data_IF_323695835196
#
_entry.id   IF_323695835196
#
_cell.length_a   1.000
_cell.length_b   1.000
_cell.length_c   1.000
_cell.angle_alpha   90.00
_cell.angle_beta   90.00
_cell.angle_gamma   90.00
#
_symmetry.space_group_name_H-M   'P 1'
#
loop_
_entity.id
_entity.type
_entity.pdbx_description
1 polymer ?
#
# COMPACT_ATOMS: atom_id res chain seq x y z
N UNK A 1 -43.07 -6.38 78.65
CA UNK A 1 -43.43 -5.28 77.06
C UNK A 1 -42.22 -5.44 75.83
N UNK A 2 -41.80 -6.11 75.51
CA UNK A 2 -41.45 -5.75 73.82
C UNK A 2 -39.60 -5.56 74.01
N UNK A 3 -38.97 -6.82 73.65
CA UNK A 3 -38.39 -6.75 72.64
C UNK A 3 -38.40 -7.23 71.36
N UNK A 4 -38.25 -6.13 70.54
CA UNK A 4 -38.32 -6.53 69.04
C UNK A 4 -37.78 -5.17 68.56
N UNK A 5 -36.60 -5.58 67.64
CA UNK A 5 -35.72 -4.58 66.61
C UNK A 5 -34.03 -4.86 66.88
N UNK A 6 -33.76 -5.67 66.43
CA UNK A 6 -32.39 -5.77 65.92
C UNK A 6 -32.48 -6.72 64.78
N UNK A 7 -33.46 -6.40 63.45
CA UNK A 7 -32.61 -7.33 62.44
C UNK A 7 -32.58 -7.42 60.97
N UNK A 8 -32.72 -5.94 60.91
CA UNK A 8 -33.02 -5.19 58.91
C UNK A 8 -31.78 -4.55 58.79
N UNK A 9 -30.62 -4.24 59.49
CA UNK A 9 -29.32 -3.44 59.42
C UNK A 9 -28.40 -4.20 58.27
N UNK A 10 -28.18 -5.76 58.07
CA UNK A 10 -27.26 -6.35 57.42
C UNK A 10 -27.13 -6.30 55.98
N UNK A 11 -28.96 -6.46 55.55
CA UNK A 11 -29.59 -6.49 54.21
C UNK A 11 -29.11 -5.64 53.71
N UNK A 12 -29.22 -4.41 54.08
CA UNK A 12 -28.79 -2.74 52.58
C UNK A 12 -27.69 -2.78 52.99
N UNK A 13 -26.59 -2.98 53.66
CA UNK A 13 -25.62 -2.81 53.76
C UNK A 13 -24.57 -3.97 52.77
N UNK A 14 -25.27 -5.56 52.10
CA UNK A 14 -25.07 -6.69 51.53
C UNK A 14 -25.23 -5.81 50.35
N UNK A 15 -26.70 -5.05 49.74
CA UNK A 15 -27.10 -4.31 48.70
C UNK A 15 -26.52 -3.37 48.16
N UNK A 16 -25.78 -2.71 48.99
CA UNK A 16 -24.54 -1.69 48.44
C UNK A 16 -23.25 -2.35 47.92
N UNK A 17 -22.85 -3.41 48.30
CA UNK A 17 -21.80 -3.67 47.97
C UNK A 17 -21.53 -4.38 46.63
N UNK A 18 -22.75 -5.04 46.37
CA UNK A 18 -23.61 -5.68 45.18
C UNK A 18 -22.94 -4.53 44.48
N UNK A 19 -24.01 -3.49 44.93
CA UNK A 19 -24.15 -3.24 43.24
C UNK A 19 -23.11 -2.03 43.02
N UNK A 20 -21.91 -1.80 44.05
CA UNK A 20 -20.58 -0.89 43.99
C UNK A 20 -19.58 -2.53 43.33
N UNK A 21 -20.08 -3.75 43.21
CA UNK A 21 -18.98 -4.37 42.50
C UNK A 21 -19.38 -4.61 41.07
N UNK A 22 -20.98 -4.64 40.95
CA UNK A 22 -21.45 -4.13 39.76
C UNK A 22 -20.83 -3.44 39.16
N UNK A 23 -21.10 -2.16 39.61
CA UNK A 23 -21.03 -0.87 38.46
C UNK A 23 -18.93 -1.14 38.53
N UNK A 24 -18.05 -1.48 39.08
CA UNK A 24 -16.38 -1.67 38.90
C UNK A 24 -16.71 -2.98 37.40
N UNK A 25 -17.18 -3.53 37.23
CA UNK A 25 -17.06 -4.45 36.18
C UNK A 25 -17.87 -3.48 34.74
N UNK A 26 -18.39 -3.02 35.11
CA UNK A 26 -18.87 -1.94 33.83
C UNK A 26 -17.85 -1.35 33.41
N UNK A 27 -16.83 -1.06 33.77
CA UNK A 27 -15.34 0.07 33.64
C UNK A 27 -14.32 -0.84 32.66
N UNK A 28 -14.11 -1.82 33.13
CA UNK A 28 -13.50 -2.70 32.46
C UNK A 28 -13.66 -3.12 31.03
N UNK A 29 -14.83 -3.16 30.09
CA UNK A 29 -15.42 -3.30 29.26
C UNK A 29 -14.70 -2.50 28.30
N UNK A 30 -14.45 -1.09 28.48
CA UNK A 30 -13.47 -0.52 27.40
C UNK A 30 -12.67 -1.30 26.58
N UNK A 31 -12.68 -1.99 26.06
CA UNK A 31 -12.31 -2.59 24.78
C UNK A 31 -11.59 -1.71 24.08
N UNK A 32 -9.92 -1.70 24.96
CA UNK A 32 -8.93 -1.03 24.11
C UNK A 32 -9.01 -2.10 22.75
N UNK A 33 -9.90 -1.33 21.94
CA UNK A 33 -9.55 -2.04 20.39
C UNK A 33 -7.97 -2.01 20.03
N UNK A 34 -7.40 -2.73 19.92
CA UNK A 34 -5.98 -3.04 19.60
C UNK A 34 -5.61 -2.42 18.50
N UNK A 35 -5.23 -1.19 18.23
CA UNK A 35 -5.24 -0.41 17.05
C UNK A 35 -4.06 -1.34 15.88
N UNK A 36 -5.32 -2.26 14.91
CA UNK A 36 -4.41 -3.33 14.26
C UNK A 36 -2.91 -2.11 13.45
N UNK A 37 -1.88 -3.12 13.66
CA UNK A 37 -0.61 -2.73 12.79
C UNK A 37 -0.93 -2.11 11.47
N UNK A 38 -0.31 -0.99 11.61
CA UNK A 38 -0.47 -0.15 10.00
C UNK A 38 0.31 -0.78 8.89
N UNK A 39 -0.79 -0.92 8.05
CA UNK A 39 -0.06 -1.49 6.65
C UNK A 39 0.76 -0.26 6.21
N UNK A 40 2.27 -0.74 5.97
CA UNK A 40 4.16 0.43 5.71
C UNK A 40 3.89 0.16 4.19
N UNK A 41 3.55 1.09 3.51
CA UNK A 41 3.40 1.27 2.04
C UNK A 41 4.80 2.33 1.84
N UNK A 42 5.60 1.82 0.52
CA UNK A 42 6.57 2.86 0.35
C UNK A 42 6.11 3.35 -0.84
N UNK A 43 6.62 4.69 -1.00
CA UNK A 43 6.21 5.43 -2.44
C UNK A 43 7.54 6.21 -2.90
N UNK A 44 7.76 6.03 -3.97
CA UNK A 44 8.71 6.89 -4.50
C UNK A 44 8.30 7.98 -5.58
N UNK A 45 8.45 9.23 -5.57
CA UNK A 45 8.32 10.03 -5.97
C UNK A 45 9.63 10.86 -6.29
N UNK A 46 9.75 11.57 -7.95
CA UNK A 46 10.22 11.98 -8.26
C UNK A 46 9.79 14.17 -8.07
N UNK A 47 9.91 14.33 -6.53
CA UNK A 47 9.78 15.54 -6.14
C UNK A 47 10.63 16.82 -6.18
N UNK A 48 11.65 16.46 -6.41
CA UNK A 48 12.50 17.20 -6.91
C UNK A 48 13.32 16.99 -8.03
N UNK A 49 14.16 17.69 -8.99
CA UNK A 49 14.60 17.40 -10.01
C UNK A 49 13.85 17.89 -11.17
N UNK A 50 14.56 16.96 -12.73
CA UNK A 50 13.77 17.69 -14.03
C UNK A 50 12.26 17.18 -14.33
N UNK A 51 11.95 16.06 -13.36
CA UNK A 51 10.31 15.45 -13.32
C UNK A 51 9.36 16.04 -12.29
N UNK A 52 10.03 16.69 -11.41
CA UNK A 52 9.17 17.75 -10.43
C UNK A 52 8.14 18.24 -10.83
N UNK A 53 7.68 18.25 -12.04
CA UNK A 53 5.95 18.72 -12.33
C UNK A 53 5.08 17.25 -12.28
N UNK A 54 5.57 15.91 -11.97
CA UNK A 54 5.27 14.84 -12.32
C UNK A 54 4.88 14.36 -10.47
N UNK A 55 6.14 14.55 -10.17
CA UNK A 55 6.49 13.71 -8.57
C UNK A 55 5.64 14.58 -7.56
N UNK A 56 5.20 15.96 -8.09
CA UNK A 56 5.00 16.85 -6.67
C UNK A 56 3.37 16.65 -6.75
N UNK A 57 2.77 16.56 -7.68
CA UNK A 57 1.37 16.37 -7.53
C UNK A 57 0.86 14.21 -7.17
N UNK A 58 1.55 13.73 -7.45
CA UNK A 58 1.35 12.53 -7.44
C UNK A 58 1.71 12.11 -5.80
N UNK A 59 2.76 12.85 -5.40
CA UNK A 59 3.08 12.48 -3.71
C UNK A 59 1.98 13.37 -3.05
N UNK A 60 0.87 14.63 -3.02
CA UNK A 60 0.20 15.23 -2.75
C UNK A 60 -1.12 14.45 -3.07
N UNK A 61 -1.31 13.77 -3.98
CA UNK A 61 -2.41 12.74 -4.39
C UNK A 61 -2.77 11.53 -3.40
N UNK A 62 -0.96 11.00 -3.19
CA UNK A 62 -1.40 9.51 -2.21
C UNK A 62 -1.54 10.30 -1.17
N UNK A 63 -1.03 11.58 -0.42
CA UNK A 63 -1.29 12.18 0.97
C UNK A 63 -2.59 12.35 1.04
N UNK A 64 -3.51 12.92 0.28
CA UNK A 64 -4.49 12.66 -0.10
C UNK A 64 -5.72 11.58 0.40
N UNK A 65 -5.28 10.82 -0.37
CA UNK A 65 -6.18 9.65 -0.32
C UNK A 65 -5.46 8.38 0.92
N UNK A 66 -4.62 8.68 1.70
CA UNK A 66 -4.41 8.19 2.79
C UNK A 66 -4.91 8.60 3.89
N UNK A 67 -5.38 10.19 3.98
CA UNK A 67 -5.95 10.63 4.69
C UNK A 67 -7.61 10.85 4.60
N UNK A 68 -8.08 10.24 3.65
CA UNK A 68 -9.24 10.06 3.24
C UNK A 68 -9.65 8.34 3.73
N UNK A 69 -8.75 7.49 3.57
CA UNK A 69 -8.81 6.36 3.94
C UNK A 69 -8.46 5.93 5.29
N UNK A 70 -7.31 6.52 5.73
CA UNK A 70 -7.78 6.39 7.40
C UNK A 70 -8.42 7.40 8.11
N UNK A 71 -9.13 8.43 7.74
CA UNK A 71 -10.03 8.75 8.03
C UNK A 71 -12.00 7.79 8.23
N UNK A 72 -12.00 7.60 6.95
CA UNK A 72 -12.69 6.15 6.97
C UNK A 72 -12.88 4.66 7.52
N UNK A 73 -11.58 4.69 8.49
CA UNK A 73 -11.33 3.90 9.89
C UNK A 73 -10.14 2.79 9.04
N UNK A 74 -9.61 3.04 7.92
CA UNK A 74 -8.58 2.58 7.41
C UNK A 74 -9.10 0.94 6.21
N UNK A 75 -7.85 0.44 6.14
CA UNK A 75 -8.06 -0.80 4.92
C UNK A 75 -8.41 -2.00 6.00
N UNK A 76 -9.68 -2.61 6.27
CA UNK A 76 -9.70 -4.36 7.28
C UNK A 76 -9.47 -3.38 8.92
N UNK A 77 -9.83 -2.22 9.13
CA UNK A 77 -9.73 -1.53 10.16
C UNK A 77 -8.02 -1.17 10.42
N UNK A 78 -6.89 -1.33 9.86
CA UNK A 78 -5.56 -1.21 9.78
C UNK A 78 -5.15 0.45 9.39
N UNK A 79 -4.72 0.78 10.09
CA UNK A 79 -4.24 2.32 9.46
C UNK A 79 -3.13 2.32 7.95
N UNK A 80 -3.33 2.85 6.93
CA UNK A 80 -1.98 3.07 6.60
C UNK A 80 -1.34 3.83 6.86
N UNK A 81 0.46 3.71 6.29
CA UNK A 81 1.13 4.25 6.33
C UNK A 81 2.10 4.55 5.34
N UNK A 82 2.29 5.58 4.80
CA UNK A 82 3.12 6.05 3.69
C UNK A 82 4.46 6.23 3.95
N UNK A 83 5.67 5.58 3.81
CA UNK A 83 6.83 6.27 3.73
C UNK A 83 7.62 7.11 2.35
N UNK A 84 7.66 8.29 2.37
CA UNK A 84 8.00 8.95 1.11
C UNK A 84 9.00 9.22 0.96
N UNK A 85 10.04 8.17 -0.29
CA UNK A 85 11.61 8.70 -1.01
C UNK A 85 11.42 9.78 -1.90
N UNK A 86 12.14 10.90 -1.68
CA UNK A 86 12.75 11.30 -3.11
C UNK A 86 13.85 10.70 -3.62
N UNK A 87 13.35 10.43 -5.27
CA UNK A 87 14.59 10.07 -6.34
C UNK A 87 15.45 11.02 -6.96
N UNK A 88 14.81 12.26 -6.86
CA UNK A 88 15.40 13.78 -7.49
C UNK A 88 15.81 13.54 -9.43
N UNK A 89 14.62 12.32 -9.66
CA UNK A 89 15.34 11.99 -11.36
C UNK A 89 16.07 11.07 -11.40
N UNK A 90 16.76 10.90 -10.65
CA UNK A 90 17.82 9.79 -10.55
C UNK A 90 17.69 8.30 -10.44
N UNK A 91 18.53 7.79 -10.94
CA UNK A 91 18.17 6.51 -11.09
C UNK A 91 18.64 5.68 -10.26
N UNK A 92 19.96 5.93 -9.77
CA UNK A 92 20.63 5.32 -8.76
C UNK A 92 20.01 4.95 -7.17
N UNK A 93 19.53 6.83 -6.95
CA UNK A 93 18.95 6.95 -5.72
C UNK A 93 17.12 6.75 -6.03
N UNK A 94 16.94 6.17 -7.37
CA UNK A 94 15.93 5.44 -7.26
C UNK A 94 16.28 3.83 -6.56
N UNK A 95 17.26 3.05 -7.00
CA UNK A 95 17.57 2.03 -6.70
C UNK A 95 17.51 1.73 -4.90
N UNK A 96 18.37 2.75 -4.92
CA UNK A 96 18.88 2.37 -3.24
C UNK A 96 17.68 3.18 -2.67
N UNK A 97 16.92 3.45 -2.81
CA UNK A 97 15.16 3.85 -1.93
C UNK A 97 14.45 2.65 -2.27
N UNK A 98 14.45 2.25 -2.95
CA UNK A 98 13.61 0.67 -3.10
C UNK A 98 13.94 -0.13 -2.34
N UNK A 99 15.81 -0.84 -2.51
CA UNK A 99 16.34 -1.34 -1.20
C UNK A 99 16.00 -0.68 0.13
N UNK A 100 16.39 0.56 0.41
CA UNK A 100 15.90 0.99 1.48
C UNK A 100 13.93 0.73 2.20
N UNK A 101 13.10 0.52 1.57
CA UNK A 101 11.43 0.45 1.29
C UNK A 101 11.45 -1.26 2.01
N UNK A 102 12.48 -1.78 1.55
CA UNK A 102 12.01 -3.52 1.53
C UNK A 102 13.36 -4.11 2.46
N UNK A 103 14.21 -3.38 2.48
CA UNK A 103 14.93 -4.09 3.66
C UNK A 103 15.09 -3.21 4.92
N UNK A 104 14.82 -2.05 5.21
CA UNK A 104 14.79 -1.30 6.31
C UNK A 104 13.41 -1.50 6.81
N UNK A 105 12.26 -0.36 6.15
CA UNK A 105 11.01 0.04 6.38
C UNK A 105 9.99 -1.44 6.00
N UNK A 106 10.95 -2.10 5.39
CA UNK A 106 9.40 -3.34 5.46
C UNK A 106 8.54 -3.07 4.31
N UNK A 107 7.93 -2.43 4.00
CA UNK A 107 6.83 -2.01 3.20
C UNK A 107 6.08 -3.25 2.31
N UNK A 108 4.47 -3.60 2.66
CA UNK A 108 3.66 -4.33 2.14
C UNK A 108 3.89 -4.38 0.33
N UNK A 109 3.89 -3.26 -0.15
CA UNK A 109 4.05 -2.33 -1.20
C UNK A 109 4.83 -1.48 -1.81
N UNK A 110 5.21 -0.88 -3.23
CA UNK A 110 5.81 -0.11 -3.51
C UNK A 110 5.02 1.03 -4.48
N UNK A 111 4.77 2.23 -4.17
CA UNK A 111 3.90 2.92 -5.39
C UNK A 111 5.51 4.13 -5.99
N UNK A 112 5.27 4.23 -7.50
CA UNK A 112 5.91 4.98 -8.20
C UNK A 112 7.05 3.74 -9.16
N UNK A 113 8.18 4.44 -9.48
CA UNK A 113 8.51 5.69 -9.37
C UNK A 113 7.80 6.64 -10.54
N UNK A 114 8.19 7.67 -10.70
CA UNK A 114 7.40 8.58 -11.92
C UNK A 114 7.78 8.12 -12.83
N UNK A 115 8.52 7.90 -13.42
CA UNK A 115 10.03 7.93 -14.77
C UNK A 115 9.59 6.55 -15.03
N UNK A 116 10.20 6.09 -16.05
CA UNK A 116 9.81 4.69 -16.64
C UNK A 116 11.52 4.40 -16.45
N UNK A 117 12.68 4.91 -16.52
CA UNK A 117 13.75 4.90 -16.65
C UNK A 117 14.50 4.47 -14.86
N UNK A 118 14.06 5.14 -13.53
CA UNK A 118 13.51 4.97 -12.68
C UNK A 118 13.21 3.47 -11.83
N UNK A 119 12.26 3.26 -12.98
CA UNK A 119 11.14 2.05 -12.46
C UNK A 119 12.06 1.16 -12.87
N UNK A 120 12.41 1.16 -14.07
CA UNK A 120 13.21 -0.42 -14.52
C UNK A 120 14.55 -0.39 -14.25
N UNK A 121 15.23 0.74 -13.52
CA UNK A 121 16.88 0.22 -12.81
C UNK A 121 16.30 -0.61 -11.69
N UNK A 122 15.43 -0.43 -10.92
CA UNK A 122 15.02 -1.13 -9.52
C UNK A 122 14.13 -2.36 -10.04
N UNK A 123 13.29 -2.57 -11.39
CA UNK A 123 13.02 -4.32 -11.58
C UNK A 123 13.40 -5.06 -11.06
N UNK A 124 14.40 -6.00 -11.39
CA UNK A 124 15.38 -6.86 -10.80
C UNK A 124 15.39 -7.17 -9.20
N UNK A 125 15.51 -5.74 -8.47
CA UNK A 125 15.58 -5.67 -7.11
C UNK A 125 14.17 -5.91 -6.33
N UNK A 126 13.08 -5.48 -6.88
CA UNK A 126 11.87 -5.96 -6.73
C UNK A 126 11.01 -7.41 -7.12
N UNK A 127 11.50 -7.76 -8.11
CA UNK A 127 11.09 -9.01 -8.46
C UNK A 127 11.40 -9.92 -7.67
N UNK A 128 13.29 -10.08 -6.72
CA UNK A 128 13.84 -11.21 -6.13
C UNK A 128 13.34 -10.61 -4.53
N UNK A 129 12.73 -9.52 -4.20
CA UNK A 129 12.20 -9.39 -3.12
C UNK A 129 10.79 -9.71 -3.09
N UNK A 130 10.56 -9.88 -4.38
CA UNK A 130 8.56 -10.38 -4.55
C UNK A 130 7.74 -9.59 -3.69
N UNK A 131 8.33 -8.15 -3.39
CA UNK A 131 7.43 -7.04 -3.39
C UNK A 131 6.89 -6.68 -4.49
N UNK A 132 5.57 -6.33 -3.94
CA UNK A 132 4.47 -5.61 -5.39
C UNK A 132 5.04 -4.10 -5.89
N UNK A 133 5.20 -3.66 -6.59
CA UNK A 133 5.31 -2.32 -7.45
C UNK A 133 4.12 -1.88 -8.28
N UNK A 134 3.66 -0.73 -7.86
CA UNK A 134 2.41 -0.26 -8.85
C UNK A 134 3.24 0.80 -9.48
N UNK A 135 3.84 0.71 -10.41
CA UNK A 135 4.62 1.81 -11.77
C UNK A 135 3.39 3.37 -11.77
N UNK A 136 4.17 4.08 -11.51
CA UNK A 136 3.42 6.13 -11.60
C UNK A 136 3.56 6.19 -13.24
N UNK A 137 4.72 4.96 -14.00
CA UNK A 137 5.18 5.41 -15.32
C UNK A 137 4.04 4.74 -16.22
N UNK A 138 4.16 5.01 -17.69
CA UNK A 138 3.51 4.05 -18.55
C UNK A 138 4.13 4.08 -19.41
N UNK A 139 5.37 3.33 -19.66
CA UNK A 139 6.77 2.59 -20.51
C UNK A 139 6.54 1.20 -20.83
N UNK A 140 6.02 0.78 -21.79
CA UNK A 140 6.15 -0.63 -22.21
C UNK A 140 6.75 -1.45 -21.70
N UNK A 141 8.03 -0.95 -21.35
CA UNK A 141 8.91 -1.84 -20.94
C UNK A 141 8.61 -2.11 -19.50
N UNK A 142 7.94 -1.37 -18.77
CA UNK A 142 7.22 -1.57 -17.34
C UNK A 142 6.79 -2.73 -17.02
N UNK A 143 5.99 -3.01 -18.61
CA UNK A 143 4.44 -3.85 -18.44
C UNK A 143 5.38 -5.10 -18.23
N UNK A 144 6.12 -5.46 -19.27
CA UNK A 144 6.88 -6.83 -19.46
C UNK A 144 8.64 -6.75 -19.59
N UNK A 145 8.07 -6.55 -17.61
CA UNK A 145 9.69 -6.62 -17.42
C UNK A 145 10.20 -8.72 -17.31
N UNK A 146 9.47 -9.36 -17.82
CA UNK A 146 9.75 -10.71 -18.11
C UNK A 146 10.89 -10.71 -19.33
N UNK A 147 11.68 -11.25 -19.54
CA UNK A 147 12.71 -11.45 -20.74
C UNK A 147 11.72 -12.59 -21.77
N UNK A 148 11.06 -13.14 -21.03
CA UNK A 148 9.94 -14.69 -22.05
C UNK A 148 8.97 -13.83 -22.58
N UNK A 149 8.77 -12.67 -22.06
CA UNK A 149 6.92 -11.74 -22.09
C UNK A 149 7.69 -10.96 -23.70
N UNK A 150 8.33 -10.29 -23.56
CA UNK A 150 9.35 -9.71 -24.70
C UNK A 150 9.87 -10.42 -25.40
N UNK A 151 10.24 -11.41 -25.26
CA UNK A 151 10.46 -11.89 -26.60
C UNK A 151 9.18 -12.94 -27.48
N UNK A 152 8.29 -12.79 -26.74
CA UNK A 152 6.80 -13.42 -26.99
C UNK A 152 6.41 -12.61 -27.43
N UNK A 153 6.55 -11.20 -27.67
CA UNK A 153 5.89 -9.55 -28.17
C UNK A 153 7.01 -9.24 -28.98
N UNK A 154 7.98 -9.50 -29.25
CA UNK A 154 8.94 -9.46 -30.66
C UNK A 154 9.51 -7.79 -29.85
N UNK A 155 10.64 -8.06 -30.37
CA UNK A 155 12.27 -7.32 -30.29
C UNK A 155 11.88 -6.20 -30.98
N UNK A 156 10.93 -6.14 -32.19
CA UNK A 156 10.48 -4.81 -33.15
C UNK A 156 9.94 -3.11 -32.65
N UNK A 157 9.67 -3.52 -31.28
CA UNK A 157 9.15 -2.64 -30.59
C UNK A 157 10.33 -1.18 -30.25
N UNK A 158 11.33 -1.38 -30.09
CA UNK A 158 12.07 -0.27 -29.42
C UNK A 158 12.91 0.17 -30.68
N UNK A 159 12.43 0.28 -31.52
CA UNK A 159 12.54 1.50 -32.86
C UNK A 159 11.48 2.38 -33.44
N UNK A 160 10.35 1.76 -33.05
CA UNK A 160 9.13 2.59 -33.89
C UNK A 160 8.62 3.63 -33.38
N UNK A 161 8.82 3.61 -32.21
CA UNK A 161 7.85 4.17 -30.84
C UNK A 161 7.79 5.41 -31.36
N UNK A 162 8.77 6.87 -32.37
CA UNK A 162 8.88 7.78 -32.70
C UNK A 162 7.12 8.35 -33.14
N UNK A 163 6.49 7.32 -33.75
CA UNK A 163 5.90 7.44 -34.67
C UNK A 163 4.29 6.66 -34.84
N UNK A 164 4.40 6.77 -33.10
CA UNK A 164 2.83 5.79 -32.69
C UNK A 164 2.07 6.57 -31.99
N UNK A 165 1.30 7.49 -32.39
CA UNK A 165 -0.02 8.44 -32.09
C UNK A 165 -0.91 8.09 -32.93
N UNK A 166 -1.43 6.93 -33.81
CA UNK A 166 -2.48 6.83 -34.83
C UNK A 166 -2.90 5.16 -35.53
N UNK A 167 -2.51 4.37 -34.55
CA UNK A 167 -3.00 2.99 -35.19
C UNK A 167 -3.87 2.17 -33.91
N UNK A 168 -5.40 2.00 -33.88
CA UNK A 168 -5.88 1.78 -32.96
C UNK A 168 -6.25 0.32 -33.49
N UNK A 169 -5.62 -0.65 -34.57
CA UNK A 169 -5.86 -1.91 -34.42
C UNK A 169 -4.74 -2.61 -33.61
N UNK A 170 -3.76 -2.28 -33.43
CA UNK A 170 -2.52 -3.59 -32.56
C UNK A 170 -2.97 -3.66 -31.65
N UNK A 171 -3.66 -3.42 -30.74
CA UNK A 171 -4.03 -3.47 -29.59
C UNK A 171 -4.51 -5.06 -29.08
N UNK A 172 -5.75 -5.58 -30.58
CA UNK A 172 -6.24 -6.48 -30.32
C UNK A 172 -5.05 -7.79 -30.55
N UNK A 173 -4.28 -7.72 -31.24
CA UNK A 173 -2.84 -8.34 -31.64
C UNK A 173 -2.33 -8.33 -30.26
N UNK A 174 -2.04 -7.78 -29.63
CA UNK A 174 -1.36 -8.14 -28.20
C UNK A 174 -2.26 -8.39 -27.02
N UNK A 175 -3.42 -8.38 -27.02
CA UNK A 175 -4.69 -9.52 -26.47
C UNK A 175 -4.48 -10.61 -26.74
N UNK A 176 -4.41 -10.56 -28.33
CA UNK A 176 -4.35 -12.49 -28.72
C UNK A 176 -2.91 -13.03 -28.10
N UNK A 177 -1.76 -12.36 -28.27
CA UNK A 177 -0.42 -13.02 -27.73
C UNK A 177 -0.68 -12.94 -26.43
N UNK A 178 -0.91 -12.56 -25.26
CA UNK A 178 -0.92 -12.71 -23.94
C UNK A 178 -2.09 -13.50 -23.64
N UNK A 179 -3.31 -13.51 -24.38
CA UNK A 179 -3.87 -15.08 -24.21
C UNK A 179 -3.51 -16.33 -24.68
N UNK A 180 -2.40 -16.03 -25.28
CA UNK A 180 -1.86 -17.33 -26.18
C UNK A 180 -0.99 -18.33 -25.05
N UNK A 181 -0.23 -17.32 -24.63
CA UNK A 181 0.76 -17.09 -23.66
C UNK A 181 0.54 -18.05 -22.38
N UNK A 182 -0.93 -17.48 -21.81
CA UNK A 182 -1.56 -17.87 -20.75
C UNK A 182 -2.16 -19.62 -21.10
N UNK A 183 -1.99 -20.06 -22.29
CA UNK A 183 -2.53 -21.30 -22.57
C UNK A 183 -1.70 -22.25 -22.81
N UNK A 184 -0.49 -22.05 -22.70
CA UNK A 184 0.97 -22.73 -22.77
C UNK A 184 1.49 -22.84 -21.84
N UNK A 185 1.12 -22.05 -20.87
CA UNK A 185 1.65 -22.22 -19.16
C UNK A 185 0.82 -23.19 -18.33
N UNK A 186 -0.17 -23.90 -18.96
CA UNK A 186 -1.14 -25.04 -18.34
C UNK A 186 -0.94 -26.55 -19.07
#
# INVERSE_FOLDING_TARGET
MKRFQVSFMPALVVLAIVALAFAGVALVSSTAQAQKTAYKIGAIFDVTGPASPLGTPEQETVKMLVKQINAKGGIDGHPIEVIYYDNGSDEAKSVMAMKKLIEADKVVAIIGPSQTGTTLAGAKTIETAKVPLVSCAAGEAVDFQNRAERRACGEEGAGLLQNEALDPHRDYHRRECVWRLRKEAD
#
